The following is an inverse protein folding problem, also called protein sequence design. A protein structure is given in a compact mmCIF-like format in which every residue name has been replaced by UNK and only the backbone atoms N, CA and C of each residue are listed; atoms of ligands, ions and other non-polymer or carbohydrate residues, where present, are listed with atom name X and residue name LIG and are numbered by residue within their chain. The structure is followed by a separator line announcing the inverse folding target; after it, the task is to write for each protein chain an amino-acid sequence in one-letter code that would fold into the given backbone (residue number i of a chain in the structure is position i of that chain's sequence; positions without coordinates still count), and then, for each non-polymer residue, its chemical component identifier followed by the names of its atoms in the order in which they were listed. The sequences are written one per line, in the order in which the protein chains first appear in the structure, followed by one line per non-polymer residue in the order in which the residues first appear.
data_IF_850093833061
#
_entry.id   IF_850093833061
#
_cell.length_a   1.000
_cell.length_b   1.000
_cell.length_c   1.000
_cell.angle_alpha   90.00
_cell.angle_beta   90.00
_cell.angle_gamma   90.00
#
_symmetry.space_group_name_H-M   'P 1'
#
loop_
_entity.id
_entity.type
_entity.pdbx_description
1 polymer ?
#
# COMPACT_ATOMS: atom_id res chain seq x y z
N UNK A 1 11.09 -17.25 -0.49
CA UNK A 1 10.27 -15.96 0.63
C UNK A 1 10.71 -14.50 -0.39
N UNK A 2 10.02 -13.53 -0.45
CA UNK A 2 10.47 -12.10 -0.68
C UNK A 2 10.52 -11.01 0.29
N UNK A 3 11.55 -10.13 0.19
CA UNK A 3 10.85 -9.11 0.79
C UNK A 3 11.18 -7.45 0.18
N UNK A 4 10.26 -6.83 0.25
CA UNK A 4 10.38 -5.60 -0.68
C UNK A 4 10.79 -4.42 0.22
N UNK A 5 10.92 -3.44 -0.08
CA UNK A 5 11.17 -2.43 0.57
C UNK A 5 9.97 -1.61 0.38
N UNK A 6 8.57 -1.79 0.28
CA UNK A 6 7.51 -1.09 0.23
C UNK A 6 6.57 -1.08 1.40
N UNK A 7 5.34 -0.38 1.56
CA UNK A 7 4.60 -0.16 2.29
C UNK A 7 3.41 0.86 2.15
N UNK A 8 2.67 0.75 3.45
CA UNK A 8 1.27 1.42 2.81
C UNK A 8 1.34 2.57 4.28
N UNK A 9 1.93 2.80 5.01
CA UNK A 9 1.78 3.82 6.06
C UNK A 9 2.54 4.67 6.25
N UNK A 10 3.35 5.28 5.38
CA UNK A 10 4.23 6.60 5.50
C UNK A 10 5.52 6.60 5.69
N UNK A 11 5.82 5.47 6.59
CA UNK A 11 6.91 5.17 7.02
C UNK A 11 7.70 3.90 6.25
N UNK A 12 9.30 3.78 7.00
CA UNK A 12 10.14 2.66 6.48
C UNK A 12 9.82 1.50 6.74
N UNK A 13 9.21 0.63 6.11
CA UNK A 13 8.65 -0.40 5.71
C UNK A 13 8.90 -1.65 4.84
N UNK A 14 8.51 -3.23 5.15
CA UNK A 14 8.74 -4.24 4.35
C UNK A 14 7.75 -4.89 4.00
N UNK A 15 7.54 -5.54 3.32
CA UNK A 15 6.47 -6.55 2.84
C UNK A 15 7.26 -7.86 2.88
N UNK A 16 6.63 -9.14 3.13
CA UNK A 16 6.80 -10.07 3.65
C UNK A 16 6.62 -10.81 2.56
N UNK A 17 6.76 -11.33 1.75
CA UNK A 17 6.20 -12.30 0.45
C UNK A 17 6.30 -13.93 0.45
N UNK A 18 5.52 -14.54 0.98
CA UNK A 18 5.95 -16.45 1.09
C UNK A 18 4.79 -16.91 1.26
N UNK A 19 5.10 -18.26 1.05
CA UNK A 19 4.16 -19.67 0.33
C UNK A 19 3.14 -19.51 1.79
N UNK A 20 1.79 -19.71 1.62
CA UNK A 20 0.96 -19.78 2.53
C UNK A 20 1.28 -20.85 3.89
N UNK A 21 1.96 -22.08 3.50
CA UNK A 21 2.22 -23.17 4.47
C UNK A 21 3.41 -22.62 5.38
N UNK A 22 3.66 -21.62 5.22
CA UNK A 22 5.22 -20.87 5.87
C UNK A 22 4.64 -19.88 6.53
N UNK A 23 3.58 -19.36 6.34
CA UNK A 23 2.73 -18.21 7.30
C UNK A 23 2.95 -17.74 8.65
N UNK A 24 2.04 -18.84 9.21
CA UNK A 24 2.44 -19.05 11.33
C UNK A 24 3.33 -19.02 11.02
N UNK A 25 4.70 -20.05 10.49
CA UNK A 25 6.01 -19.78 11.24
C UNK A 25 7.01 -18.64 11.16
N UNK A 26 6.57 -17.96 9.68
CA UNK A 26 7.44 -16.64 9.89
C UNK A 26 6.86 -15.54 10.72
N UNK A 27 5.20 -15.55 10.99
CA UNK A 27 4.91 -14.49 11.78
C UNK A 27 5.04 -14.77 13.07
N UNK A 28 5.68 -16.20 13.54
CA UNK A 28 5.67 -16.68 14.75
C UNK A 28 7.52 -15.64 15.06
N UNK A 29 8.06 -16.18 14.24
CA UNK A 29 9.44 -15.77 14.52
C UNK A 29 9.53 -14.25 14.26
N UNK A 30 8.97 -13.69 13.38
CA UNK A 30 8.99 -12.28 13.29
C UNK A 30 8.90 -11.45 14.42
N UNK A 31 7.35 -12.11 15.48
CA UNK A 31 7.15 -11.75 16.29
C UNK A 31 7.78 -12.17 17.85
N UNK A 32 8.38 -13.19 17.86
CA UNK A 32 9.46 -13.48 19.22
C UNK A 32 10.61 -12.69 18.83
N UNK A 33 11.33 -12.57 17.38
CA UNK A 33 12.53 -11.38 17.44
C UNK A 33 12.54 -10.18 17.63
N UNK A 34 11.28 -9.70 17.05
CA UNK A 34 10.74 -8.49 17.20
C UNK A 34 10.72 -8.18 18.45
N UNK A 35 10.24 -8.67 19.17
CA UNK A 35 9.90 -8.30 20.63
C UNK A 35 10.34 -7.69 21.45
N UNK A 36 11.86 -8.07 21.87
CA UNK A 36 13.30 -7.26 21.63
C UNK A 36 12.89 -5.43 21.67
N UNK A 37 12.33 -5.62 20.16
CA UNK A 37 12.63 -4.25 19.57
C UNK A 37 11.00 -3.54 19.86
N UNK A 38 10.14 -3.72 20.67
CA UNK A 38 8.45 -3.24 20.68
C UNK A 38 7.99 -3.59 19.40
N UNK A 39 8.41 -4.42 18.39
CA UNK A 39 7.22 -5.06 17.88
C UNK A 39 5.75 -5.35 18.28
N UNK A 40 4.90 -5.23 17.64
CA UNK A 40 3.44 -5.48 18.21
C UNK A 40 2.86 -5.71 17.05
N UNK A 41 1.87 -6.35 17.62
CA UNK A 41 0.50 -6.92 15.79
C UNK A 41 -0.25 -5.51 15.38
N UNK A 42 -0.89 -5.23 14.89
CA UNK A 42 -1.33 -4.32 14.26
C UNK A 42 -2.36 -4.71 12.84
N UNK A 43 -3.76 -4.54 13.26
CA UNK A 43 -4.52 -4.36 12.32
C UNK A 43 -4.83 -3.78 11.34
N UNK A 44 -5.65 -4.15 10.36
CA UNK A 44 -5.84 -2.84 9.24
C UNK A 44 -6.74 -1.33 9.56
N UNK A 45 -7.50 -1.39 10.62
CA UNK A 45 -7.61 -0.58 11.26
C UNK A 45 -6.87 0.69 11.11
N UNK A 46 -5.57 0.60 11.84
CA UNK A 46 -4.09 0.78 12.57
C UNK A 46 -3.29 1.62 10.94
N UNK A 47 -3.39 0.34 10.00
CA UNK A 47 -3.19 0.59 8.40
C UNK A 47 -4.10 1.96 7.90
N UNK A 48 -4.86 1.69 8.13
CA UNK A 48 -6.08 2.84 7.12
C UNK A 48 -5.59 4.16 7.68
N UNK A 49 -5.84 4.21 9.24
CA UNK A 49 -5.19 5.37 9.81
C UNK A 49 -3.93 5.85 9.16
N UNK A 50 -2.99 5.51 9.37
CA UNK A 50 -1.41 6.12 8.95
C UNK A 50 -1.21 6.26 7.55
N UNK A 51 -2.01 5.33 6.73
CA UNK A 51 -1.96 5.47 5.25
C UNK A 51 -2.25 6.80 4.68
N UNK A 52 -3.97 7.29 5.35
CA UNK A 52 -4.38 8.03 5.64
C UNK A 52 -3.68 9.56 6.13
N UNK A 53 -3.18 9.65 6.98
CA UNK A 53 -1.80 10.52 8.04
C UNK A 53 -0.77 10.69 6.73
N UNK A 54 -0.56 9.63 6.41
CA UNK A 54 1.10 9.78 4.83
C UNK A 54 0.44 10.44 3.33
N UNK A 55 -1.18 10.76 3.59
CA UNK A 55 -1.31 11.07 2.16
C UNK A 55 -2.02 9.97 1.15
N UNK A 56 -1.70 8.80 1.71
CA UNK A 56 -1.91 7.98 0.60
C UNK A 56 -3.47 7.67 0.30
N UNK A 57 -3.51 7.47 -0.85
CA UNK A 57 -5.32 7.19 -1.33
C UNK A 57 -4.83 5.75 -1.55
N UNK A 58 -6.68 4.97 -1.84
CA UNK A 58 -6.71 3.79 -1.81
C UNK A 58 -8.30 3.72 -2.92
N UNK A 59 -7.76 3.24 -3.83
CA UNK A 59 -9.02 2.68 -5.23
C UNK A 59 -10.01 2.00 -4.29
N UNK A 60 -11.05 2.40 -4.55
CA UNK A 60 -12.68 2.52 -4.05
C UNK A 60 -12.95 2.79 -3.09
N UNK A 61 -12.13 3.62 -2.31
CA UNK A 61 -12.34 4.13 -1.06
C UNK A 61 -12.40 5.91 -1.34
N UNK A 62 -11.19 6.49 -1.59
CA UNK A 62 -10.83 8.05 -2.48
C UNK A 62 -11.01 8.49 -3.63
N UNK A 63 -11.01 7.36 -4.28
CA UNK A 63 -11.48 6.93 -5.75
C UNK A 63 -12.00 6.16 -6.80
N UNK A 64 -12.68 6.06 -7.77
CA UNK A 64 -13.46 4.79 -7.98
C UNK A 64 -12.20 4.24 -9.04
N UNK A 65 -11.67 2.84 -9.27
CA UNK A 65 -11.22 2.63 -10.44
C UNK A 65 -11.95 2.39 -11.60
N UNK A 66 -11.12 3.02 -12.55
CA UNK A 66 -11.51 2.53 -13.70
C UNK A 66 -12.56 1.69 -14.48
N UNK A 67 -11.72 0.63 -14.14
CA UNK A 67 -12.32 -0.98 -14.34
C UNK A 67 -13.45 -0.96 -13.96
N UNK A 68 -13.83 -0.43 -12.59
CA UNK A 68 -15.24 -0.87 -12.11
C UNK A 68 -16.18 0.65 -12.38
N UNK A 69 -15.94 1.87 -13.00
CA UNK A 69 -16.66 2.58 -13.33
C UNK A 69 -17.93 2.92 -14.57
N UNK A 70 -19.03 2.90 -14.22
CA UNK A 70 -20.28 2.64 -15.05
C UNK A 70 -20.73 3.65 -16.08
N UNK A 71 -19.82 4.90 -15.59
CA UNK A 71 -20.24 5.87 -16.73
C UNK A 71 -18.98 6.80 -16.87
N UNK A 72 -18.50 7.86 -17.10
CA UNK A 72 -17.10 8.54 -17.57
C UNK A 72 -16.71 9.07 -16.27
N UNK A 73 -17.96 9.57 -16.07
CA UNK A 73 -18.28 10.59 -15.31
C UNK A 73 -17.77 10.31 -13.74
N UNK A 74 -17.62 9.37 -13.33
CA UNK A 74 -16.95 8.43 -12.35
C UNK A 74 -15.33 8.01 -12.50
N UNK A 75 -15.26 8.10 -13.40
CA UNK A 75 -13.37 7.99 -13.67
C UNK A 75 -12.92 9.36 -13.14
N UNK A 76 -11.65 9.12 -12.74
CA UNK A 76 -10.26 10.32 -11.90
C UNK A 76 -9.46 10.50 -12.57
N UNK A 77 -8.77 11.17 -13.16
CA UNK A 77 -7.23 11.16 -13.83
C UNK A 77 -6.11 11.59 -12.32
N UNK A 78 -4.96 11.06 -12.32
CA UNK A 78 -4.13 11.29 -11.72
C UNK A 78 -4.22 13.24 -11.17
N UNK A 79 -4.40 13.92 -11.77
CA UNK A 79 -4.58 15.15 -11.14
C UNK A 79 -5.45 15.03 -10.63
N UNK A 80 -6.71 14.92 -10.44
CA UNK A 80 -7.79 15.73 -9.93
C UNK A 80 -8.29 14.69 -8.36
N UNK A 81 -6.90 13.41 -8.71
CA UNK A 81 -6.52 12.81 -7.38
C UNK A 81 -5.10 13.23 -6.41
N UNK A 82 -4.82 14.25 -7.29
CA UNK A 82 -3.36 14.23 -5.96
C UNK A 82 -2.08 14.07 -6.37
N UNK A 83 -2.18 12.97 -7.48
CA UNK A 83 -1.07 12.22 -7.77
C UNK A 83 -0.70 12.71 -9.21
N UNK A 84 -1.25 14.07 -9.38
CA UNK A 84 -0.03 14.33 -10.75
C UNK A 84 1.54 14.99 -10.47
N UNK A 85 1.81 14.80 -10.05
CA UNK A 85 3.36 14.67 -9.97
C UNK A 85 3.65 12.90 -9.88
N UNK A 86 3.08 12.08 -10.22
CA UNK A 86 3.36 11.05 -10.71
C UNK A 86 3.34 10.71 -11.81
N UNK A 87 2.56 11.93 -12.89
CA UNK A 87 3.15 11.51 -14.59
C UNK A 87 3.87 12.58 -15.13
N UNK A 88 4.71 11.80 -15.68
CA UNK A 88 6.05 12.06 -16.28
C UNK A 88 5.95 11.85 -17.75
N UNK A 89 5.39 13.35 -18.37
CA UNK A 89 5.26 13.47 -19.93
C UNK A 89 6.32 13.36 -20.65
N UNK A 90 7.27 13.89 -20.12
CA UNK A 90 8.55 13.70 -20.67
C UNK A 90 9.65 12.53 -20.91
N UNK A 91 9.32 11.43 -19.93
CA UNK A 91 9.95 10.56 -20.19
C UNK A 91 10.27 9.71 -21.43
N UNK A 92 9.64 10.05 -22.48
CA UNK A 92 9.21 9.33 -23.72
C UNK A 92 8.44 8.67 -24.32
N UNK A 93 8.26 7.49 -24.97
CA UNK A 93 6.89 6.36 -25.33
C UNK A 93 6.66 6.29 -24.25
N UNK A 94 5.09 6.07 -23.63
CA UNK A 94 4.62 5.05 -22.38
C UNK A 94 3.36 4.37 -23.09
N UNK A 95 2.72 3.71 -22.55
CA UNK A 95 1.63 2.72 -23.03
C UNK A 95 0.67 3.63 -22.43
#
# INVERSE_FOLDING_TARGET
MTITRTGYTGDLGFEVWIDNCDALRVWDVLMDEGRSYGAMAAGLDALDVTRVEAGFILAGVEYQNAQHCLAATQTSTPYEVGLGWTVHLDRGPFI
#
